data_IF_895255731694
#
_entry.id   IF_895255731694
#
_cell.length_a   1.000
_cell.length_b   1.000
_cell.length_c   1.000
_cell.angle_alpha   90.00
_cell.angle_beta   90.00
_cell.angle_gamma   90.00
#
_symmetry.space_group_name_H-M   'P 1'
#
loop_
_entity.id
_entity.type
_entity.pdbx_description
1 polymer ?
#
# COMPACT_ATOMS: atom_id res chain seq x y z
N UNK A 1 12.78 -15.79 3.66
CA UNK A 1 11.75 -16.92 5.26
C UNK A 1 13.17 -17.74 5.21
N UNK A 2 13.83 -18.24 5.93
CA UNK A 2 14.62 -19.03 6.67
C UNK A 2 14.17 -20.70 6.24
N UNK A 3 13.33 -20.96 6.04
CA UNK A 3 12.76 -22.23 5.56
C UNK A 3 12.09 -22.72 4.31
N UNK A 4 12.85 -21.65 3.19
CA UNK A 4 12.10 -21.17 1.97
C UNK A 4 12.92 -23.05 1.35
N UNK A 5 13.76 -23.56 1.66
CA UNK A 5 15.06 -23.94 0.97
C UNK A 5 15.26 -25.41 1.65
N UNK A 6 14.54 -25.64 2.81
CA UNK A 6 14.39 -26.69 3.78
C UNK A 6 13.23 -27.87 3.11
N UNK A 7 13.77 -29.31 3.60
CA UNK A 7 13.02 -30.21 2.53
C UNK A 7 12.50 -30.41 4.06
N UNK A 8 10.86 -31.57 3.42
CA UNK A 8 9.28 -31.48 4.08
C UNK A 8 10.01 -31.86 5.57
N UNK A 9 11.22 -33.03 5.90
CA UNK A 9 11.43 -33.64 7.38
C UNK A 9 12.23 -32.15 7.92
N UNK A 10 13.45 -31.90 7.59
CA UNK A 10 13.69 -30.43 8.45
C UNK A 10 12.46 -29.71 9.09
N UNK A 11 11.46 -29.49 7.99
CA UNK A 11 10.45 -28.57 8.59
C UNK A 11 9.97 -29.07 9.94
N UNK A 12 9.15 -29.99 9.84
CA UNK A 12 8.45 -30.83 10.63
C UNK A 12 10.20 -30.87 12.25
N UNK A 13 10.98 -31.45 11.78
CA UNK A 13 11.98 -31.33 13.17
C UNK A 13 12.02 -29.91 13.70
N UNK A 14 11.94 -28.87 12.89
CA UNK A 14 12.25 -27.45 13.25
C UNK A 14 10.93 -27.39 14.09
N UNK A 15 9.37 -27.65 13.66
CA UNK A 15 8.23 -27.14 14.33
C UNK A 15 8.60 -27.58 15.45
N UNK A 16 8.92 -29.15 15.70
CA UNK A 16 9.05 -29.92 16.91
C UNK A 16 10.03 -29.26 17.71
N UNK A 17 11.14 -28.52 17.65
CA UNK A 17 11.95 -28.16 18.48
C UNK A 17 11.85 -26.64 18.69
N UNK A 18 10.97 -25.99 17.79
CA UNK A 18 10.66 -24.40 18.16
C UNK A 18 9.48 -24.47 18.87
N UNK A 19 8.36 -25.37 18.91
CA UNK A 19 7.26 -25.36 18.88
C UNK A 19 6.82 -24.23 18.88
N UNK A 20 6.76 -24.08 17.46
CA UNK A 20 6.14 -22.96 16.08
C UNK A 20 5.48 -23.21 14.93
N UNK A 21 4.51 -23.02 14.63
CA UNK A 21 4.12 -23.82 13.43
C UNK A 21 4.92 -22.94 12.42
N UNK A 22 5.19 -23.22 11.26
CA UNK A 22 5.73 -23.03 10.27
C UNK A 22 4.80 -22.64 9.17
N UNK A 23 4.01 -21.68 9.14
CA UNK A 23 3.06 -20.58 8.26
C UNK A 23 3.48 -19.56 6.85
N UNK A 24 3.25 -19.47 5.85
CA UNK A 24 3.29 -19.26 4.71
C UNK A 24 3.61 -17.88 4.87
N UNK A 25 2.78 -17.11 5.42
CA UNK A 25 1.71 -15.56 5.63
C UNK A 25 2.02 -15.19 6.88
N UNK A 26 2.32 -14.57 7.79
CA UNK A 26 2.18 -14.20 9.08
C UNK A 26 1.51 -12.44 9.29
N UNK A 27 1.05 -12.18 9.91
CA UNK A 27 0.36 -10.79 9.75
C UNK A 27 0.85 -10.24 11.01
N UNK A 28 1.21 -9.02 10.89
CA UNK A 28 1.76 -7.94 11.79
C UNK A 28 1.73 -6.72 12.08
N UNK A 29 1.01 -6.11 13.09
CA UNK A 29 0.68 -4.61 13.24
C UNK A 29 -0.58 -4.34 11.27
N UNK A 30 -0.93 -4.85 11.61
CA UNK A 30 -2.00 -4.86 10.21
C UNK A 30 -1.15 -5.17 9.03
N UNK A 31 0.19 -5.62 8.72
CA UNK A 31 0.72 -5.95 7.28
C UNK A 31 0.98 -7.57 7.59
N UNK A 32 0.59 -7.52 6.12
CA UNK A 32 0.99 -8.95 5.76
C UNK A 32 2.47 -9.64 5.31
N UNK A 33 3.08 -10.06 6.03
CA UNK A 33 4.68 -10.58 5.66
C UNK A 33 4.58 -11.52 4.93
N UNK A 34 5.41 -12.05 3.95
CA UNK A 34 5.60 -12.93 3.19
C UNK A 34 6.80 -12.96 2.69
N UNK A 35 7.20 -13.95 2.13
CA UNK A 35 8.88 -14.67 2.06
C UNK A 35 9.01 -13.77 0.81
N UNK A 36 8.23 -13.71 -0.38
CA UNK A 36 8.19 -13.17 -1.62
C UNK A 36 7.58 -12.17 -1.82
N UNK A 37 8.37 -10.80 -2.65
CA UNK A 37 8.11 -9.22 -2.69
C UNK A 37 7.15 -8.79 -3.20
N UNK A 38 6.84 -10.13 -4.54
CA UNK A 38 5.78 -9.89 -4.90
C UNK A 38 4.30 -10.23 -4.34
N UNK A 39 4.45 -11.03 -3.91
CA UNK A 39 3.37 -11.22 -2.89
C UNK A 39 2.81 -9.99 -1.67
N UNK A 40 3.95 -9.52 -1.15
CA UNK A 40 4.23 -8.13 -0.28
C UNK A 40 3.41 -7.07 -0.73
N UNK A 41 4.07 -6.84 -2.27
CA UNK A 41 3.10 -5.90 -2.99
C UNK A 41 1.74 -6.20 -3.23
N UNK A 42 1.86 -7.15 -3.54
CA UNK A 42 0.07 -7.23 -3.38
C UNK A 42 -0.58 -7.81 -2.65
N UNK A 43 -0.45 -8.15 -1.13
CA UNK A 43 -1.23 -7.97 -0.36
C UNK A 43 -1.39 -7.25 0.41
N UNK A 44 -0.55 -5.81 0.66
CA UNK A 44 -0.40 -4.79 1.40
C UNK A 44 -0.77 -3.48 -0.06
N UNK A 45 0.01 -3.18 -0.33
CA UNK A 45 -0.26 -1.72 -1.48
C UNK A 45 -1.36 -1.74 -2.37
N UNK A 46 -1.36 -3.20 -3.32
CA UNK A 46 -2.77 -3.19 -3.75
C UNK A 46 -3.85 -3.10 -3.03
N UNK A 47 -3.82 -3.80 -1.85
CA UNK A 47 -5.10 -3.75 -1.08
C UNK A 47 -5.13 -2.29 -0.85
N UNK A 48 -4.64 -1.62 0.06
CA UNK A 48 -4.25 -0.40 0.53
C UNK A 48 -4.79 0.71 -0.80
N UNK A 49 -4.11 0.70 -2.13
CA UNK A 49 -4.93 1.46 -3.14
C UNK A 49 -6.26 1.26 -3.28
N UNK A 50 -6.71 0.17 -3.17
CA UNK A 50 -8.04 -0.06 -3.50
C UNK A 50 -9.02 0.47 -2.24
N UNK A 51 -8.55 0.59 -0.98
CA UNK A 51 -9.35 1.37 0.25
C UNK A 51 -9.41 2.47 -0.37
N UNK A 52 -7.73 3.55 -0.73
CA UNK A 52 -8.04 4.33 -0.89
C UNK A 52 -8.57 4.90 -2.13
N UNK A 53 -9.18 4.50 -3.41
CA UNK A 53 -10.45 4.74 -3.85
C UNK A 53 -11.34 4.43 -3.63
N UNK A 54 -11.49 3.74 -3.20
CA UNK A 54 -13.04 3.94 -2.71
C UNK A 54 -13.84 4.87 -1.54
N UNK A 55 -12.49 5.30 -0.21
CA UNK A 55 -12.34 6.17 0.72
C UNK A 55 -12.67 7.71 -0.33
N UNK A 56 -12.20 7.80 -1.56
CA UNK A 56 -11.91 9.06 -2.03
C UNK A 56 -13.09 8.89 -2.91
N UNK A 57 -13.94 7.93 -3.55
CA UNK A 57 -15.24 8.15 -3.79
C UNK A 57 -16.58 8.54 -3.21
N UNK A 58 -16.51 7.96 -1.65
CA UNK A 58 -16.99 8.19 -1.04
C UNK A 58 -16.94 9.85 -0.23
N UNK A 59 -15.62 10.09 0.00
CA UNK A 59 -15.46 11.78 0.20
C UNK A 59 -15.73 12.11 -1.11
N UNK A 60 -15.77 11.87 -2.08
CA UNK A 60 -15.89 13.01 -3.29
C UNK A 60 -17.05 13.70 -3.52
N UNK A 61 -18.15 12.90 -2.75
CA UNK A 61 -19.47 12.98 -2.98
C UNK A 61 -20.23 13.92 -1.91
N UNK A 62 -18.63 14.71 -0.88
CA UNK A 62 -19.19 15.57 0.31
C UNK A 62 -18.78 16.77 -0.69
N UNK A 63 -19.08 18.22 0.05
CA UNK A 63 -19.44 19.05 -0.60
C UNK A 63 -18.12 20.18 0.20
N UNK A 64 -16.85 19.37 -0.59
CA UNK A 64 -15.45 19.65 0.56
C UNK A 64 -14.51 20.90 -0.76
N UNK A 65 -14.70 22.07 -0.46
CA UNK A 65 -13.33 22.99 -0.62
C UNK A 65 -11.95 22.14 -1.74
N UNK A 66 -11.23 22.78 -2.28
CA UNK A 66 -10.24 22.61 -2.78
C UNK A 66 -9.46 21.77 -1.67
N UNK A 67 -8.94 23.40 -1.30
CA UNK A 67 -8.15 23.05 0.46
C UNK A 67 -8.72 21.91 0.98
N UNK A 68 -9.88 21.71 1.45
CA UNK A 68 -10.48 20.82 2.17
C UNK A 68 -10.16 19.41 1.40
N UNK A 69 -10.38 19.14 0.43
CA UNK A 69 -9.65 17.71 -0.38
C UNK A 69 -8.03 17.79 -0.18
N UNK A 70 -7.33 19.00 -0.64
CA UNK A 70 -6.04 18.54 -0.61
C UNK A 70 -5.38 18.22 1.28
N UNK A 71 -6.02 18.84 1.82
CA UNK A 71 -5.96 18.69 3.78
C UNK A 71 -6.40 17.11 4.02
N UNK A 72 -7.54 16.66 3.34
CA UNK A 72 -8.07 15.65 3.58
C UNK A 72 -6.95 14.25 3.07
N UNK A 73 -6.33 14.45 1.80
CA UNK A 73 -5.66 13.98 1.25
C UNK A 73 -4.55 13.60 2.46
N UNK A 74 -3.91 14.73 2.63
CA UNK A 74 -2.35 14.71 3.49
C UNK A 74 -2.38 14.49 4.83
N UNK A 75 -3.86 14.61 5.23
CA UNK A 75 -4.11 13.77 6.81
C UNK A 75 -4.31 12.40 6.93
N UNK A 76 -5.42 12.10 5.87
CA UNK A 76 -6.18 10.26 6.26
C UNK A 76 -5.11 9.43 5.16
N UNK A 77 -5.09 9.75 3.77
CA UNK A 77 -4.20 9.11 2.76
C UNK A 77 -2.59 8.94 2.91
N UNK A 78 -2.10 10.13 3.23
CA UNK A 78 -0.72 10.31 2.80
C UNK A 78 0.16 9.90 4.43
N UNK A 79 -0.66 9.72 5.53
CA UNK A 79 0.29 8.68 6.82
C UNK A 79 -0.36 7.04 6.53
N UNK A 80 -1.23 6.73 5.81
CA UNK A 80 -1.44 5.13 5.79
C UNK A 80 -0.41 4.69 4.68
N UNK A 81 0.32 5.54 3.74
CA UNK A 81 1.05 5.50 2.42
C UNK A 81 2.50 5.41 3.24
N UNK A 82 2.73 6.28 3.96
CA UNK A 82 4.20 6.17 4.48
C UNK A 82 4.73 5.22 5.64
N UNK A 83 3.02 4.65 6.36
CA UNK A 83 3.03 3.55 7.48
C UNK A 83 3.57 2.52 6.62
N UNK A 84 3.19 2.34 5.32
CA UNK A 84 3.90 1.01 4.71
C UNK A 84 4.84 1.40 4.00
N UNK A 85 5.60 2.07 3.23
CA UNK A 85 6.68 2.64 2.55
C UNK A 85 7.87 2.15 3.95
N UNK A 86 7.84 2.93 5.34
CA UNK A 86 8.56 3.13 6.17
C UNK A 86 8.38 1.34 6.64
N UNK A 87 7.56 0.76 6.66
CA UNK A 87 7.51 -0.66 7.29
C UNK A 87 7.99 -1.91 5.95
N UNK A 88 7.40 -1.94 5.03
CA UNK A 88 8.00 -2.71 3.88
C UNK A 88 9.13 -1.88 2.51
N UNK A 89 10.13 -2.65 3.02
CA UNK A 89 11.64 -2.16 2.07
C UNK A 89 11.46 -2.62 1.08
N UNK A 90 10.59 -2.24 -0.16
CA UNK A 90 10.23 -2.50 -1.60
C UNK A 90 10.34 -2.05 -2.35
N UNK A 91 11.54 -1.84 -3.72
CA UNK A 91 10.92 -1.17 -4.72
C UNK A 91 9.73 -0.65 -5.74
N UNK A 92 9.27 0.37 -5.42
CA UNK A 92 8.36 0.56 -6.01
C UNK A 92 8.31 1.09 -7.95
N UNK A 93 7.43 0.53 -8.60
CA UNK A 93 7.60 1.15 -9.75
C UNK A 93 7.14 2.12 -10.38
N UNK A 94 7.38 3.23 -10.87
CA UNK A 94 6.90 4.59 -11.95
C UNK A 94 5.49 4.21 -11.76
N UNK A 95 5.20 2.82 -12.08
CA UNK A 95 3.48 3.14 -12.79
C UNK A 95 2.80 3.12 -11.37
N UNK A 96 3.02 2.63 -10.13
CA UNK A 96 2.54 2.66 -8.80
C UNK A 96 2.58 4.27 -8.87
N UNK A 97 3.35 4.95 -8.74
CA UNK A 97 3.03 6.41 -8.15
C UNK A 97 2.25 7.04 -9.30
N UNK A 98 2.15 6.64 -10.45
CA UNK A 98 1.16 6.96 -11.35
C UNK A 98 -0.12 6.97 -11.42
N UNK A 99 -0.61 5.86 -10.80
CA UNK A 99 -1.85 5.26 -10.33
C UNK A 99 -2.53 6.11 -9.08
N UNK A 100 -1.75 6.02 -7.95
CA UNK A 100 -1.69 6.93 -7.10
C UNK A 100 -1.95 8.59 -7.16
N UNK A 101 -0.93 9.05 -8.44
CA UNK A 101 -1.32 10.70 -8.89
C UNK A 101 -2.17 10.69 -9.62
N UNK A 102 -2.47 9.71 -10.49
CA UNK A 102 -4.50 9.80 -11.31
C UNK A 102 -5.53 9.48 -10.16
N UNK A 103 -5.31 8.86 -9.34
CA UNK A 103 -6.98 8.73 -8.10
C UNK A 103 -6.70 10.19 -7.32
N UNK A 104 -5.85 10.54 -6.78
CA UNK A 104 -5.52 11.68 -5.98
C UNK A 104 -5.68 13.10 -6.94
N UNK A 105 -5.73 13.10 -8.12
CA UNK A 105 -5.70 14.33 -9.33
C UNK A 105 -7.75 13.70 -9.30
N UNK A 106 -7.77 12.88 -9.81
CA UNK A 106 -8.81 12.44 -9.69
C UNK A 106 -10.08 12.94 -8.83
N UNK A 107 -9.58 13.06 -7.00
CA UNK A 107 -10.24 13.55 -6.29
C UNK A 107 -10.04 15.45 -6.25
N UNK A 108 -9.32 15.86 -6.36
CA UNK A 108 -8.57 16.99 -6.06
C UNK A 108 -9.09 18.11 -7.22
N UNK A 109 -9.55 17.22 -8.36
CA UNK A 109 -10.34 17.54 -9.28
C UNK A 109 -11.74 17.33 -9.70
N UNK A 110 -12.46 16.24 -8.92
CA UNK A 110 -13.91 16.21 -9.23
C UNK A 110 -13.81 15.14 -9.87
N UNK A 111 -12.58 15.05 -11.10
CA UNK A 111 -12.81 14.59 -12.76
C UNK A 111 -13.07 15.88 -13.53
N UNK A 112 -12.76 17.23 -13.26
CA UNK A 112 -12.73 18.09 -13.76
C UNK A 112 -11.17 18.14 -14.09
N UNK A 113 -10.96 19.02 -15.30
CA UNK A 113 -9.18 19.51 -15.59
C UNK A 113 -9.52 20.21 -14.92
N UNK A 114 -7.49 19.76 -14.11
CA UNK A 114 -7.03 20.43 -13.66
C UNK A 114 -6.68 22.15 -14.11
N UNK A 115 -7.01 23.38 -13.61
CA UNK A 115 -6.61 24.63 -13.43
C UNK A 115 -5.27 24.73 -13.43
N UNK A 116 -4.62 24.74 -12.33
CA UNK A 116 -3.17 24.66 -12.13
C UNK A 116 -2.51 23.61 -13.36
N UNK A 117 -1.41 24.06 -13.79
CA UNK A 117 -0.64 23.10 -14.67
C UNK A 117 0.29 22.12 -13.66
N UNK A 118 0.10 21.14 -12.99
CA UNK A 118 0.94 19.97 -12.48
C UNK A 118 2.46 20.36 -13.16
N UNK A 119 3.40 21.19 -12.21
CA UNK A 119 4.71 20.45 -12.50
C UNK A 119 5.33 19.32 -12.20
N UNK A 120 5.49 18.53 -13.76
CA UNK A 120 6.03 17.09 -13.22
C UNK A 120 7.51 17.17 -12.23
N UNK A 121 7.91 16.26 -11.60
CA UNK A 121 8.92 16.83 -11.36
C UNK A 121 10.05 16.32 -11.46
N UNK A 122 10.88 17.32 -11.72
CA UNK A 122 12.31 16.93 -12.83
C UNK A 122 12.97 15.60 -12.56
N UNK A 123 12.73 14.99 -13.43
CA UNK A 123 13.45 14.06 -13.47
C UNK A 123 15.35 14.36 -13.29
#
# INVERSE_FOLDING_TARGET
MIVKNLTTNQKKELEKEMDLQIVKKIKHLGIWLTARCSSLKEDNYKVLVQQIKKDLEKWGRLQLSLLGRIATIKMNILPKLLYLFQTIPISLDKKFFGELNKITTKFVWLGKKARIKLLSPRQ
#
